data_IF_551596172056
#
_entry.id   IF_551596172056
#
_cell.length_a   1.000
_cell.length_b   1.000
_cell.length_c   1.000
_cell.angle_alpha   90.00
_cell.angle_beta   90.00
_cell.angle_gamma   90.00
#
_symmetry.space_group_name_H-M   'P 1'
#
loop_
_entity.id
_entity.type
_entity.pdbx_description
1 polymer ?
#
# COMPACT_ATOMS: atom_id res chain seq x y z
N UNK A 1 -20.51 -7.45 7.52
CA UNK A 1 -19.58 -8.80 6.84
C UNK A 1 -19.39 -8.10 5.22
N UNK A 2 -17.64 -8.13 5.14
CA UNK A 2 -17.78 -7.89 3.86
C UNK A 2 -17.83 -9.33 2.79
N UNK A 3 -19.17 -9.35 1.63
CA UNK A 3 -19.41 -10.19 1.04
C UNK A 3 -18.27 -10.31 0.12
N UNK A 4 -17.64 -11.65 -0.31
CA UNK A 4 -16.92 -11.69 -1.48
C UNK A 4 -17.82 -11.51 -2.48
N UNK A 5 -17.10 -11.07 -3.39
CA UNK A 5 -18.14 -11.05 -4.95
C UNK A 5 -17.39 -12.22 -5.83
N UNK A 6 -18.03 -13.41 -6.48
CA UNK A 6 -17.45 -14.44 -6.78
C UNK A 6 -18.36 -14.57 -8.30
N UNK A 7 -17.74 -15.22 -9.44
CA UNK A 7 -18.14 -15.55 -10.59
C UNK A 7 -17.61 -14.07 -11.25
N UNK A 8 -18.98 -13.88 -12.62
CA UNK A 8 -18.93 -13.40 -13.86
C UNK A 8 -18.51 -11.87 -13.12
N UNK A 9 -19.38 -11.42 -12.11
CA UNK A 9 -19.38 -9.59 -10.91
C UNK A 9 -18.16 -9.94 -10.92
N UNK A 10 -17.67 -10.36 -10.21
CA UNK A 10 -16.22 -9.79 -10.10
C UNK A 10 -14.84 -10.00 -11.03
N UNK A 11 -15.25 -10.56 -12.00
CA UNK A 11 -14.73 -10.43 -13.76
C UNK A 11 -14.65 -9.21 -13.71
N UNK A 12 -16.18 -8.61 -13.65
CA UNK A 12 -17.02 -7.21 -14.44
C UNK A 12 -16.23 -6.03 -13.69
N UNK A 13 -16.09 -5.84 -12.02
CA UNK A 13 -15.89 -5.35 -11.26
C UNK A 13 -14.15 -4.94 -10.95
N UNK A 14 -13.05 -6.19 -11.46
CA UNK A 14 -11.49 -6.01 -12.28
C UNK A 14 -11.57 -5.38 -13.05
N UNK A 15 -12.84 -5.39 -14.33
CA UNK A 15 -12.32 -4.57 -15.87
C UNK A 15 -12.62 -2.74 -15.73
N UNK A 16 -13.78 -2.60 -14.64
CA UNK A 16 -13.95 -1.67 -14.34
C UNK A 16 -12.83 -0.73 -13.38
N UNK A 17 -12.43 -1.38 -13.16
CA UNK A 17 -11.12 -0.88 -11.62
C UNK A 17 -9.75 -0.74 -12.60
N UNK A 18 -9.17 -1.92 -13.09
CA UNK A 18 -7.86 -1.71 -13.79
C UNK A 18 -7.76 -1.01 -15.60
N UNK A 19 -9.14 -1.38 -16.09
CA UNK A 19 -9.28 -1.32 -17.58
C UNK A 19 -9.86 0.28 -18.21
N UNK A 20 -10.83 0.37 -17.22
CA UNK A 20 -12.37 1.28 -17.31
C UNK A 20 -11.98 2.55 -16.27
N UNK A 21 -10.90 3.27 -16.18
CA UNK A 21 -10.81 4.00 -15.33
C UNK A 21 -11.87 5.30 -16.07
N UNK A 22 -12.90 5.98 -15.00
CA UNK A 22 -14.16 6.45 -14.78
C UNK A 22 -15.59 5.55 -15.14
N UNK A 23 -15.47 4.64 -15.04
CA UNK A 23 -16.79 3.68 -15.06
C UNK A 23 -17.64 4.44 -14.16
N UNK A 24 -18.97 4.32 -14.74
CA UNK A 24 -20.46 4.82 -14.11
C UNK A 24 -21.32 3.92 -14.06
N UNK A 25 -22.05 3.68 -12.75
CA UNK A 25 -22.98 2.55 -12.36
C UNK A 25 -24.58 3.19 -11.91
N UNK A 26 -25.24 3.13 -12.55
CA UNK A 26 -26.94 3.34 -11.99
C UNK A 26 -27.24 2.24 -11.00
N UNK A 27 -27.20 2.21 -10.00
CA UNK A 27 -28.29 1.93 -9.03
C UNK A 27 -29.51 2.80 -8.58
N UNK A 28 -30.46 2.26 -9.11
CA UNK A 28 -31.65 2.95 -8.50
C UNK A 28 -31.92 4.94 -9.00
N UNK A 29 -31.34 4.81 -9.94
CA UNK A 29 -31.55 5.92 -10.71
C UNK A 29 -30.41 6.90 -10.62
N UNK A 30 -29.59 6.28 -9.47
CA UNK A 30 -28.20 7.43 -9.36
C UNK A 30 -26.91 6.56 -9.42
N UNK A 31 -26.22 7.93 -10.30
CA UNK A 31 -25.33 7.32 -10.62
C UNK A 31 -23.99 7.38 -9.68
N UNK A 32 -23.54 6.35 -10.01
CA UNK A 32 -21.95 5.89 -9.04
C UNK A 32 -20.92 5.90 -9.36
N UNK A 33 -19.70 7.00 -9.27
CA UNK A 33 -18.16 6.62 -10.21
C UNK A 33 -17.50 5.43 -9.20
N UNK A 34 -16.62 4.65 -10.05
CA UNK A 34 -16.39 3.14 -9.67
C UNK A 34 -14.53 3.84 -9.66
N UNK A 35 -14.40 3.94 -8.36
CA UNK A 35 -12.77 4.31 -8.62
C UNK A 35 -12.27 3.36 -7.57
N UNK A 36 -11.23 2.50 -7.67
CA UNK A 36 -10.51 1.76 -6.68
C UNK A 36 -10.47 2.84 -5.57
N UNK A 37 -10.14 2.27 -4.20
CA UNK A 37 -9.56 3.17 -2.92
C UNK A 37 -7.72 2.67 -2.97
N UNK A 38 -7.53 4.05 -3.96
CA UNK A 38 -6.27 4.19 -3.90
C UNK A 38 -5.72 4.36 -2.70
N UNK A 39 -4.67 3.98 -2.50
CA UNK A 39 -3.79 3.80 -1.07
C UNK A 39 -3.06 5.19 -1.16
N UNK A 40 -3.71 6.40 -0.68
CA UNK A 40 -3.13 7.59 -1.00
C UNK A 40 -1.85 7.82 -0.37
N UNK A 41 -1.90 7.08 0.68
CA UNK A 41 -0.37 6.76 1.17
C UNK A 41 0.94 5.98 0.93
N UNK A 42 0.23 5.17 -0.33
CA UNK A 42 1.15 4.79 -1.21
C UNK A 42 1.70 5.84 -2.08
N UNK A 43 0.60 7.11 -2.97
CA UNK A 43 0.85 8.32 -4.05
C UNK A 43 1.96 9.12 -2.91
N UNK A 44 1.87 9.63 -1.78
CA UNK A 44 2.69 10.31 -1.14
C UNK A 44 3.94 10.01 -0.55
N UNK A 45 3.95 8.71 -0.73
CA UNK A 45 6.18 7.67 -0.24
C UNK A 45 6.07 7.63 -1.87
N UNK A 46 5.04 7.24 -2.95
CA UNK A 46 5.80 7.72 -4.34
C UNK A 46 6.99 8.93 -4.60
N UNK A 47 5.69 9.96 -3.98
CA UNK A 47 5.69 11.69 -4.59
C UNK A 47 7.54 11.81 -3.58
N UNK A 48 7.95 11.61 -2.89
CA UNK A 48 8.85 11.87 -1.69
C UNK A 48 9.91 10.79 -2.01
N UNK A 49 10.93 11.19 -2.65
CA UNK A 49 12.25 10.51 -3.26
C UNK A 49 13.21 9.67 -1.86
N UNK A 50 13.34 10.54 -0.81
CA UNK A 50 13.88 10.33 0.49
C UNK A 50 13.24 9.38 1.36
N UNK A 51 12.01 9.28 1.04
CA UNK A 51 11.17 8.45 1.91
C UNK A 51 10.77 7.38 1.38
N UNK A 52 10.69 7.44 0.08
CA UNK A 52 11.15 5.98 -0.45
C UNK A 52 12.36 5.23 -0.73
N UNK A 53 13.64 5.73 -0.82
CA UNK A 53 15.05 5.39 -0.49
C UNK A 53 14.79 4.64 0.89
N UNK A 54 14.46 5.55 2.06
CA UNK A 54 14.47 4.75 3.24
C UNK A 54 13.52 3.70 3.56
N UNK A 55 12.38 3.70 3.24
CA UNK A 55 11.09 2.58 3.19
C UNK A 55 12.16 1.43 2.27
N UNK A 56 12.80 1.32 1.21
CA UNK A 56 13.49 0.21 0.31
C UNK A 56 14.98 0.17 1.02
N UNK A 57 15.51 1.04 1.86
CA UNK A 57 16.69 0.67 2.85
C UNK A 57 16.39 -0.48 4.01
N UNK A 58 15.23 0.17 4.90
CA UNK A 58 14.53 -0.80 5.45
C UNK A 58 14.00 -2.10 5.55
N UNK A 59 13.53 -2.09 4.15
CA UNK A 59 13.14 -3.63 3.32
C UNK A 59 13.77 -4.67 2.84
N UNK A 60 15.38 -4.07 2.68
CA UNK A 60 16.24 -4.76 2.68
C UNK A 60 16.90 -5.36 3.83
N UNK A 61 16.77 -4.44 4.98
CA UNK A 61 17.60 -4.78 6.11
C UNK A 61 16.43 -5.69 6.98
N UNK A 62 15.21 -6.17 6.52
CA UNK A 62 14.06 -6.77 7.10
C UNK A 62 14.54 -8.21 6.54
N UNK A 63 15.24 -8.02 4.96
CA UNK A 63 14.96 -9.46 4.10
C UNK A 63 15.87 -9.79 4.76
N UNK A 64 17.41 -8.74 4.62
CA UNK A 64 18.76 -9.51 5.00
C UNK A 64 19.04 -10.19 6.72
N UNK A 65 17.63 -9.45 7.67
CA UNK A 65 17.82 -9.69 8.90
C UNK A 65 18.80 -8.95 9.82
N UNK A 66 18.99 -7.77 9.29
CA UNK A 66 20.10 -6.83 9.64
C UNK A 66 18.80 -6.37 10.50
N UNK A 67 18.28 -6.28 11.68
CA UNK A 67 17.48 -6.00 12.86
C UNK A 67 18.33 -5.90 13.49
N UNK A 68 18.20 -4.88 14.31
CA UNK A 68 18.25 -4.55 16.27
C UNK A 68 17.33 -4.23 16.77
N UNK A 69 17.69 -5.09 18.07
CA UNK A 69 16.59 -4.94 19.04
C UNK A 69 16.57 -3.60 19.93
N UNK A 70 16.06 -2.65 21.05
CA UNK A 70 16.15 -1.36 21.57
C UNK A 70 17.48 -1.76 22.25
N UNK A 71 17.75 -3.38 22.88
CA UNK A 71 18.98 -3.64 23.96
C UNK A 71 19.88 -3.37 22.76
N UNK A 72 20.01 -3.63 21.66
CA UNK A 72 21.17 -3.91 21.42
C UNK A 72 21.32 -2.57 20.94
N UNK A 73 20.05 -1.35 20.30
CA UNK A 73 20.60 0.05 20.36
C UNK A 73 21.19 0.56 21.40
N UNK A 74 20.48 0.41 22.43
CA UNK A 74 21.40 0.83 23.84
C UNK A 74 22.71 0.71 24.01
N UNK A 75 23.08 -0.74 23.76
CA UNK A 75 24.44 -1.08 23.99
C UNK A 75 25.53 -0.23 22.97
N UNK A 76 25.15 -0.53 21.91
CA UNK A 76 25.75 0.13 20.46
C UNK A 76 25.98 2.01 20.91
N UNK A 77 24.75 2.65 21.37
CA UNK A 77 25.17 4.18 21.78
C UNK A 77 26.26 3.81 23.21
N UNK A 78 25.89 3.43 23.94
CA UNK A 78 26.73 3.10 24.86
C UNK A 78 28.33 3.24 24.68
N UNK A 79 28.69 2.08 23.95
CA UNK A 79 29.97 1.71 23.10
C UNK A 79 29.84 2.84 22.33
N UNK A 80 29.91 3.77 21.75
CA UNK A 80 29.70 4.83 20.73
C UNK A 80 30.24 4.42 19.41
N UNK A 81 29.58 3.06 19.33
CA UNK A 81 29.63 2.57 18.04
C UNK A 81 28.50 2.60 16.47
N UNK A 82 27.85 3.81 17.02
CA UNK A 82 26.69 4.56 16.11
C UNK A 82 27.09 5.81 15.96
#
# INVERSE_FOLDING_TARGET
MLKKLEGNDAELFKEWIYEHKDTIVDVEGKHYLVKPLSNIVQEEIESDSELKALIMQAKRDIAEGTLYSTDDLIEAIEKGQL
#
